data_IF_898594788201
#
_entry.id   IF_898594788201
#
_cell.length_a   1.000
_cell.length_b   1.000
_cell.length_c   1.000
_cell.angle_alpha   90.00
_cell.angle_beta   90.00
_cell.angle_gamma   90.00
#
_symmetry.space_group_name_H-M   'P 1'
#
loop_
_entity.id
_entity.type
_entity.pdbx_description
1 polymer ?
#
# COMPACT_ATOMS: atom_id res chain seq x y z
N UNK A 1 5.83 -26.71 12.45
CA UNK A 1 5.03 -26.09 11.53
C UNK A 1 6.12 -25.88 10.13
N UNK A 2 5.68 -26.67 9.09
CA UNK A 2 6.66 -26.93 7.74
C UNK A 2 6.26 -25.54 7.55
N UNK A 3 7.65 -24.82 6.73
CA UNK A 3 7.41 -23.55 5.76
C UNK A 3 6.83 -24.27 4.84
N UNK A 4 5.80 -24.03 4.44
CA UNK A 4 5.13 -24.18 3.51
C UNK A 4 5.17 -22.98 2.58
N UNK A 5 6.11 -23.55 1.45
CA UNK A 5 6.87 -22.97 0.01
C UNK A 5 5.67 -22.12 -0.60
N UNK A 6 5.73 -20.54 -0.16
CA UNK A 6 4.84 -19.76 -1.40
C UNK A 6 5.01 -20.25 -2.79
N UNK A 7 3.67 -20.39 -3.50
CA UNK A 7 4.05 -20.94 -4.83
C UNK A 7 4.67 -20.10 -5.56
N UNK A 8 5.58 -20.21 -6.96
CA UNK A 8 6.33 -19.43 -7.56
C UNK A 8 5.68 -18.36 -8.08
N UNK A 9 4.33 -17.97 -8.25
CA UNK A 9 3.19 -17.32 -8.73
C UNK A 9 3.56 -16.15 -7.70
N UNK A 10 3.08 -16.57 -6.44
CA UNK A 10 3.17 -15.37 -5.11
C UNK A 10 4.71 -14.67 -5.22
N UNK A 11 5.24 -15.52 -5.39
CA UNK A 11 7.63 -14.82 -5.29
C UNK A 11 7.60 -14.07 -6.40
N UNK A 12 7.12 -14.08 -7.20
CA UNK A 12 6.90 -13.36 -8.69
C UNK A 12 6.04 -12.45 -8.63
N UNK A 13 5.11 -12.47 -7.87
CA UNK A 13 4.05 -10.86 -7.31
C UNK A 13 4.61 -10.37 -6.30
N UNK A 14 5.22 -10.74 -5.50
CA UNK A 14 6.24 -10.05 -4.07
C UNK A 14 7.28 -9.30 -4.73
N UNK A 15 7.68 -10.32 -5.44
CA UNK A 15 9.82 -9.39 -6.14
C UNK A 15 9.24 -8.61 -7.20
N UNK A 16 7.63 -8.49 -7.94
CA UNK A 16 7.28 -7.59 -8.67
C UNK A 16 6.59 -6.40 -8.16
N UNK A 17 6.09 -6.36 -6.77
CA UNK A 17 5.66 -5.74 -5.79
C UNK A 17 6.35 -4.45 -5.85
N UNK A 18 7.56 -5.35 -5.21
CA UNK A 18 9.29 -4.95 -4.30
C UNK A 18 9.67 -3.66 -5.41
N UNK A 19 9.82 -4.43 -6.24
CA UNK A 19 10.68 -3.62 -7.44
C UNK A 19 10.24 -2.43 -7.60
N UNK A 20 8.34 -3.21 -8.21
CA UNK A 20 7.70 -1.53 -8.47
C UNK A 20 7.76 -0.18 -7.46
N UNK A 21 7.32 -0.80 -6.63
CA UNK A 21 7.46 0.36 -5.09
C UNK A 21 8.77 1.04 -4.26
N UNK A 22 9.95 0.05 -4.57
CA UNK A 22 10.97 0.83 -4.48
C UNK A 22 11.24 1.92 -5.80
N UNK A 23 10.89 1.29 -7.15
CA UNK A 23 11.36 2.48 -7.84
C UNK A 23 10.48 3.63 -7.99
N UNK A 24 8.98 3.78 -7.16
CA UNK A 24 7.76 4.83 -7.39
C UNK A 24 8.58 5.38 -6.14
N UNK A 25 8.94 5.14 -4.95
CA UNK A 25 9.64 5.80 -4.09
C UNK A 25 10.41 6.77 -4.42
N UNK A 26 11.26 6.32 -5.71
CA UNK A 26 12.56 7.33 -6.11
C UNK A 26 11.75 8.62 -7.45
N UNK A 27 11.01 7.89 -8.10
CA UNK A 27 10.40 8.34 -9.23
C UNK A 27 8.81 9.09 -8.86
N UNK A 28 8.48 8.17 -8.66
CA UNK A 28 6.73 8.38 -8.45
C UNK A 28 5.87 7.58 -9.12
N UNK A 29 4.43 6.87 -8.94
CA UNK A 29 4.09 5.92 -9.00
C UNK A 29 3.97 6.69 -10.56
N UNK A 30 3.18 7.45 -11.12
CA UNK A 30 3.24 7.76 -12.24
C UNK A 30 4.35 7.52 -13.54
N UNK A 31 5.46 8.22 -12.83
CA UNK A 31 6.37 8.15 -13.88
C UNK A 31 7.24 6.29 -13.78
N UNK A 32 7.24 5.85 -12.58
CA UNK A 32 7.27 4.76 -12.44
C UNK A 32 6.52 3.46 -13.94
N UNK A 33 5.11 3.78 -13.39
CA UNK A 33 3.96 2.95 -14.07
C UNK A 33 4.48 3.15 -15.51
N UNK A 34 4.42 4.99 -16.23
CA UNK A 34 4.60 4.93 -17.48
C UNK A 34 6.17 3.85 -17.98
N UNK A 35 7.21 4.03 -17.49
CA UNK A 35 8.45 3.65 -17.60
C UNK A 35 8.62 2.27 -17.05
N UNK A 36 7.28 1.02 -16.83
CA UNK A 36 7.45 -0.04 -16.89
C UNK A 36 6.65 -0.48 -17.93
N UNK A 37 5.67 0.46 -18.17
CA UNK A 37 4.62 0.06 -19.40
C UNK A 37 5.76 0.16 -20.46
N UNK A 38 6.49 1.31 -20.89
CA UNK A 38 7.25 1.82 -22.30
C UNK A 38 8.34 0.46 -22.16
N UNK A 39 8.95 -0.09 -21.29
CA UNK A 39 9.68 -0.84 -21.05
C UNK A 39 9.35 -2.14 -20.99
N UNK A 40 8.24 -2.46 -20.99
CA UNK A 40 7.78 -3.85 -20.58
C UNK A 40 8.03 -4.55 -19.92
N UNK A 41 8.17 -3.73 -18.41
CA UNK A 41 8.85 -4.19 -16.94
C UNK A 41 10.15 -4.32 -17.13
N UNK A 42 11.12 -3.69 -18.16
CA UNK A 42 12.47 -4.71 -17.80
C UNK A 42 13.20 -3.58 -17.11
N UNK A 43 13.00 -2.10 -17.13
CA UNK A 43 13.21 -0.95 -16.72
C UNK A 43 13.80 -1.40 -14.86
N UNK A 44 12.79 -2.42 -14.86
CA UNK A 44 12.69 -2.20 -13.62
C UNK A 44 13.92 -4.07 -12.88
N UNK A 45 14.40 -4.49 -13.95
CA UNK A 45 15.59 -5.61 -13.53
C UNK A 45 17.11 -4.62 -13.96
N UNK A 46 16.73 -3.58 -14.24
CA UNK A 46 18.18 -2.41 -14.39
C UNK A 46 18.27 -1.40 -13.16
N UNK A 47 17.72 -1.75 -12.32
CA UNK A 47 18.18 -0.71 -11.11
C UNK A 47 18.84 -1.41 -10.27
N UNK A 48 19.06 -0.30 -9.37
CA UNK A 48 20.46 -0.68 -8.35
C UNK A 48 20.13 -1.41 -7.36
N UNK A 49 18.82 -1.28 -6.98
CA UNK A 49 18.64 -1.87 -5.67
C UNK A 49 17.79 -3.89 -6.17
N UNK A 50 17.67 -3.76 -7.27
CA UNK A 50 17.55 -4.99 -8.15
C UNK A 50 17.83 -6.22 -7.21
N UNK A 51 19.44 -6.10 -7.43
CA UNK A 51 19.89 -7.48 -6.88
C UNK A 51 19.64 -7.87 -5.35
N UNK A 52 19.61 -6.75 -4.58
CA UNK A 52 19.10 -6.86 -2.98
C UNK A 52 17.82 -7.43 -2.56
N UNK A 53 16.37 -7.24 -4.05
CA UNK A 53 15.08 -7.18 -3.84
C UNK A 53 15.27 -8.88 -3.96
N UNK A 54 15.75 -9.48 -5.26
CA UNK A 54 15.92 -10.95 -5.54
C UNK A 54 16.48 -11.37 -4.63
N UNK A 55 17.37 -11.18 -4.00
CA UNK A 55 18.34 -12.27 -2.68
C UNK A 55 17.32 -12.30 -1.64
N UNK A 56 16.33 -11.86 -1.66
CA UNK A 56 15.26 -12.38 -0.55
C UNK A 56 14.56 -13.45 -1.01
N UNK A 57 14.82 -14.00 -2.45
CA UNK A 57 13.93 -14.98 -2.91
C UNK A 57 14.73 -16.13 -3.51
N UNK A 58 15.84 -16.42 -3.18
CA UNK A 58 16.94 -16.83 -3.40
C UNK A 58 17.40 -17.17 -4.55
N UNK A 59 17.06 -16.01 -5.39
CA UNK A 59 17.30 -15.70 -6.97
C UNK A 59 19.09 -16.29 -7.14
N UNK A 60 19.83 -16.14 -6.45
CA UNK A 60 20.91 -16.57 -6.75
C UNK A 60 21.51 -17.94 -6.65
N UNK A 61 20.81 -18.47 -6.28
CA UNK A 61 20.98 -20.28 -5.98
C UNK A 61 20.15 -20.96 -7.06
N UNK A 62 19.05 -20.01 -8.37
CA UNK A 62 19.10 -20.36 -9.13
C UNK A 62 19.74 -21.29 -10.27
N UNK A 63 19.80 -21.77 -11.24
CA UNK A 63 20.52 -22.03 -12.22
C UNK A 63 20.10 -20.81 -13.26
N UNK A 64 21.37 -20.26 -14.39
CA UNK A 64 21.55 -19.52 -15.07
C UNK A 64 19.98 -19.32 -15.78
N UNK A 65 19.49 -20.45 -16.75
CA UNK A 65 18.21 -20.28 -17.65
C UNK A 65 17.32 -20.10 -16.79
N UNK A 66 16.98 -20.29 -15.19
CA UNK A 66 15.90 -20.24 -14.68
C UNK A 66 15.68 -18.96 -14.19
N UNK A 67 16.56 -18.09 -13.84
CA UNK A 67 17.17 -16.51 -13.16
C UNK A 67 16.51 -16.06 -14.54
N UNK A 68 16.85 -16.04 -15.58
CA UNK A 68 16.06 -15.21 -16.76
C UNK A 68 14.84 -15.73 -16.82
N UNK A 69 14.08 -16.73 -16.78
CA UNK A 69 12.66 -17.14 -16.73
C UNK A 69 12.09 -16.18 -15.68
N UNK A 70 12.82 -16.09 -14.51
CA UNK A 70 12.29 -15.63 -13.28
C UNK A 70 12.33 -13.62 -13.29
N UNK A 71 13.15 -13.31 -14.24
CA UNK A 71 13.38 -11.85 -14.42
C UNK A 71 12.40 -11.78 -15.40
N UNK A 72 11.91 -12.41 -16.38
CA UNK A 72 11.25 -12.15 -17.09
C UNK A 72 9.78 -12.07 -16.75
N UNK A 73 8.92 -13.41 -16.09
CA UNK A 73 8.27 -13.04 -14.99
C UNK A 73 7.77 -11.87 -14.15
N UNK A 74 8.61 -11.74 -13.56
CA UNK A 74 8.41 -10.52 -12.74
C UNK A 74 8.37 -9.20 -13.81
N UNK A 75 9.21 -8.89 -14.67
CA UNK A 75 8.59 -8.24 -15.78
C UNK A 75 7.28 -8.21 -16.64
N UNK A 76 7.16 -9.39 -16.93
CA UNK A 76 5.55 -9.50 -17.27
C UNK A 76 4.38 -8.77 -16.12
N UNK A 77 4.59 -9.91 -14.85
CA UNK A 77 3.64 -9.21 -14.05
C UNK A 77 3.74 -8.13 -13.41
N UNK A 78 4.56 -6.78 -13.39
CA UNK A 78 4.43 -5.22 -13.10
C UNK A 78 3.79 -4.77 -14.53
N UNK A 79 4.51 -4.93 -15.71
CA UNK A 79 3.85 -4.73 -16.83
C UNK A 79 1.92 -5.22 -17.08
N UNK A 80 1.62 -6.42 -16.76
CA UNK A 80 0.65 -6.47 -16.54
C UNK A 80 -0.21 -5.47 -15.62
N UNK A 81 -0.22 -5.36 -14.60
CA UNK A 81 -0.65 -4.50 -13.30
C UNK A 81 -0.45 -2.89 -13.74
N UNK A 82 0.65 -2.57 -14.50
CA UNK A 82 0.76 -1.37 -14.72
C UNK A 82 -1.02 -0.66 -16.16
N UNK A 83 -0.64 -2.32 -16.50
CA UNK A 83 -1.70 -2.03 -18.34
C UNK A 83 -2.94 -2.11 -17.27
N UNK A 84 -3.03 -2.78 -16.20
CA UNK A 84 -4.34 -2.53 -15.86
C UNK A 84 -4.85 -1.32 -15.04
N UNK A 85 -3.72 -0.79 -14.59
CA UNK A 85 -4.07 0.51 -13.64
C UNK A 85 -4.01 -0.25 -12.02
N UNK A 86 -4.00 -1.29 -11.82
CA UNK A 86 -4.31 -1.98 -10.56
C UNK A 86 -2.81 -1.51 -9.72
N UNK A 87 -2.88 -1.92 -8.42
CA UNK A 87 -1.46 -1.69 -7.10
C UNK A 87 -1.58 -3.02 -7.07
N UNK A 88 0.28 -3.01 -7.12
CA UNK A 88 0.76 -4.67 -7.11
C UNK A 88 0.72 -4.63 -5.01
N UNK A 89 -0.10 -5.18 -4.66
CA UNK A 89 0.11 -4.96 -2.68
C UNK A 89 1.25 -5.97 -2.52
N UNK A 90 1.96 -6.65 -3.09
CA UNK A 90 3.06 -8.09 -2.61
C UNK A 90 2.32 -8.75 -1.82
N UNK A 91 2.99 -9.85 -1.06
CA UNK A 91 2.18 -10.42 -0.03
C UNK A 91 2.14 -9.85 1.03
N UNK A 92 0.43 -9.88 1.45
CA UNK A 92 0.08 -9.57 2.80
C UNK A 92 0.56 -10.65 4.14
N UNK A 93 1.24 -10.91 4.97
CA UNK A 93 1.21 -11.61 6.07
C UNK A 93 0.60 -10.70 7.31
N UNK A 94 -0.49 -11.72 7.83
CA UNK A 94 -1.31 -11.37 8.66
C UNK A 94 -0.27 -11.13 10.29
N UNK A 95 0.51 -11.31 10.43
CA UNK A 95 1.72 -11.29 11.55
C UNK A 95 2.06 -10.02 11.72
N UNK A 96 2.10 -8.92 10.38
CA UNK A 96 1.99 -7.32 10.83
C UNK A 96 1.09 -6.67 11.54
N UNK A 97 -0.27 -7.44 11.60
CA UNK A 97 -1.43 -6.89 11.95
C UNK A 97 -1.06 -6.64 13.90
N UNK A 98 -0.38 -7.11 14.25
CA UNK A 98 -0.24 -6.88 15.82
C UNK A 98 0.65 -5.65 16.23
N UNK A 99 1.86 -4.88 15.00
CA UNK A 99 2.22 -3.79 15.37
C UNK A 99 2.22 -2.79 14.66
N UNK A 100 1.27 -3.06 13.23
CA UNK A 100 0.65 -2.01 12.38
C UNK A 100 1.77 -1.59 11.41
N UNK A 101 2.73 -2.45 11.26
CA UNK A 101 4.27 -2.34 10.72
C UNK A 101 4.53 -3.53 10.23
N UNK A 102 4.91 -3.85 9.10
CA UNK A 102 5.45 -4.96 8.50
C UNK A 102 7.04 -4.53 8.52
N UNK A 103 7.57 -5.57 8.63
CA UNK A 103 9.46 -5.69 8.89
C UNK A 103 9.77 -4.87 8.39
N UNK A 104 9.82 -4.19 6.82
CA UNK A 104 10.49 -3.58 5.85
C UNK A 104 10.43 -1.97 6.66
N UNK A 105 8.73 -2.08 7.20
CA UNK A 105 8.57 -0.18 8.04
C UNK A 105 8.75 -0.05 9.42
N UNK A 106 9.86 -0.73 10.12
CA UNK A 106 10.01 -0.56 11.35
C UNK A 106 10.80 0.63 11.76
N UNK A 107 11.31 1.46 10.41
CA UNK A 107 12.32 2.47 10.95
C UNK A 107 11.80 3.27 10.31
N UNK A 108 10.62 3.41 9.54
CA UNK A 108 9.90 4.76 8.90
C UNK A 108 9.42 5.90 10.05
N UNK A 109 10.08 6.88 10.42
CA UNK A 109 9.91 8.08 11.13
C UNK A 109 8.40 8.76 10.60
N UNK A 110 7.58 8.16 11.57
CA UNK A 110 5.91 8.98 11.45
C UNK A 110 6.21 10.32 12.30
N UNK A 111 7.13 10.47 13.39
CA UNK A 111 6.77 11.75 14.32
C UNK A 111 6.42 13.11 13.30
N UNK A 112 6.90 13.34 12.45
CA UNK A 112 6.48 14.78 11.86
C UNK A 112 5.27 14.69 10.99
N UNK A 113 4.54 13.95 11.39
CA UNK A 113 3.22 13.81 10.25
C UNK A 113 2.18 14.08 11.71
N UNK A 114 2.53 14.16 12.87
CA UNK A 114 1.24 14.25 14.08
C UNK A 114 1.34 15.95 13.97
N UNK A 115 0.59 16.65 12.72
CA UNK A 115 -0.42 17.86 12.48
C UNK A 115 -1.84 17.60 12.63
N UNK A 116 -2.31 17.46 13.70
CA UNK A 116 -3.96 17.10 13.76
C UNK A 116 -5.06 18.33 13.30
N UNK A 117 -5.38 17.85 12.41
CA UNK A 117 -6.41 18.93 12.59
C UNK A 117 -7.52 19.37 13.47
N UNK A 118 -8.13 20.66 13.65
CA UNK A 118 -8.87 21.25 14.81
C UNK A 118 -10.28 20.70 15.16
N UNK A 119 -10.56 20.32 13.68
CA UNK A 119 -11.98 19.93 13.71
C UNK A 119 -11.62 18.94 12.05
N UNK A 120 -13.16 18.29 12.32
CA UNK A 120 -13.29 16.94 11.30
C UNK A 120 -15.08 17.22 11.11
N UNK A 121 -15.58 17.32 10.00
CA UNK A 121 -16.91 17.24 9.81
C UNK A 121 -17.22 16.17 8.64
N UNK A 122 -17.64 15.13 9.42
CA UNK A 122 -18.52 14.36 8.08
C UNK A 122 -20.17 14.67 7.85
N UNK A 123 -20.39 14.74 6.71
CA UNK A 123 -21.94 15.15 6.12
C UNK A 123 -22.54 14.11 5.35
N UNK A 124 -23.77 14.12 5.46
CA UNK A 124 -24.19 13.29 4.61
C UNK A 124 -23.72 11.63 5.23
N UNK A 125 -23.86 10.18 4.27
CA UNK A 125 -23.85 9.31 5.29
C UNK A 125 -22.42 9.14 6.05
N UNK A 126 -23.22 7.90 7.44
CA UNK A 126 -22.08 7.71 8.27
C UNK A 126 -20.83 6.80 7.58
N UNK A 127 -19.75 7.33 7.63
CA UNK A 127 -18.41 6.58 7.49
C UNK A 127 -17.74 5.73 8.68
N UNK A 128 -18.09 4.22 8.42
CA UNK A 128 -17.97 3.65 9.33
C UNK A 128 -16.27 3.79 9.53
N UNK A 129 -15.82 3.36 11.01
CA UNK A 129 -14.89 3.33 11.58
C UNK A 129 -13.80 1.68 11.95
N UNK A 130 -13.10 1.02 11.05
CA UNK A 130 -13.04 0.15 10.64
C UNK A 130 -11.43 -0.44 10.69
N UNK A 131 -10.74 -1.17 11.48
CA UNK A 131 -9.63 -1.89 11.19
C UNK A 131 -8.16 -1.25 11.85
N UNK A 132 -7.26 -1.05 11.65
CA UNK A 132 -6.22 -0.79 11.83
C UNK A 132 -5.25 -0.56 10.87
N UNK A 133 -4.52 0.24 10.57
CA UNK A 133 -3.48 0.68 9.42
C UNK A 133 -2.79 -0.14 10.12
N UNK A 134 -2.13 -0.87 8.82
CA UNK A 134 -0.86 -1.79 8.88
C UNK A 134 0.51 -0.42 7.59
N UNK A 135 1.80 -0.45 8.21
CA UNK A 135 2.41 0.53 7.08
C UNK A 135 3.50 -0.20 6.33
N UNK A 136 3.46 -0.82 4.91
CA UNK A 136 4.27 -1.73 4.81
C UNK A 136 5.31 -1.33 3.66
N UNK A 137 5.66 0.06 4.18
CA UNK A 137 6.76 0.92 3.02
C UNK A 137 7.91 -0.10 2.86
N UNK A 138 8.24 -0.30 1.58
CA UNK A 138 7.90 0.14 0.26
C UNK A 138 6.59 0.41 -0.23
N UNK A 139 6.23 -1.25 0.00
CA UNK A 139 4.91 -1.44 -0.59
C UNK A 139 3.93 -0.84 0.33
N UNK A 140 2.30 -0.26 -0.37
CA UNK A 140 1.43 -0.39 -0.21
C UNK A 140 0.65 -0.60 1.38
N UNK A 141 0.30 0.18 1.90
CA UNK A 141 -0.24 0.22 3.27
C UNK A 141 -1.32 -0.69 2.70
N UNK A 142 -1.86 -1.60 3.74
CA UNK A 142 -3.17 -2.11 4.07
C UNK A 142 -3.83 -1.65 5.41
N UNK A 143 -5.49 -2.12 5.72
CA UNK A 143 -6.27 -1.74 6.61
C UNK A 143 -6.26 -3.15 7.44
N UNK A 144 -6.05 -4.04 8.37
CA UNK A 144 -6.39 -5.15 8.95
C UNK A 144 -7.55 -5.11 10.06
N UNK A 145 -8.61 -5.70 9.81
CA UNK A 145 -9.73 -5.95 10.15
C UNK A 145 -10.60 -7.72 10.54
N UNK A 146 -11.17 -7.50 11.44
CA UNK A 146 -11.38 -8.62 11.82
C UNK A 146 -12.94 -9.58 11.40
N UNK A 147 -13.59 -8.02 10.56
CA UNK A 147 -14.51 -8.47 9.81
C UNK A 147 -14.42 -7.56 8.47
N UNK A 148 -14.95 -8.38 6.94
CA UNK A 148 -14.80 -7.57 5.84
C UNK A 148 -15.34 -6.08 6.01
N UNK A 149 -14.83 -5.16 5.05
CA UNK A 149 -15.59 -4.10 5.45
C UNK A 149 -16.90 -4.31 4.18
N UNK A 150 -17.91 -3.67 5.18
CA UNK A 150 -19.51 -3.84 4.50
C UNK A 150 -19.58 -2.32 3.30
N UNK A 151 -18.36 -1.44 3.35
CA UNK A 151 -18.46 -0.34 1.98
C UNK A 151 -17.12 0.43 1.69
N UNK A 152 -16.95 0.56 0.43
CA UNK A 152 -16.28 0.55 0.08
C UNK A 152 -15.15 1.86 -0.04
N UNK A 153 -15.88 2.62 1.59
CA UNK A 153 -15.03 3.60 2.03
C UNK A 153 -15.25 3.40 3.36
N UNK A 154 -13.99 3.26 3.84
CA UNK A 154 -14.05 3.17 5.93
C UNK A 154 -12.99 3.77 6.09
N UNK A 155 -13.06 4.87 7.54
CA UNK A 155 -12.37 5.45 8.24
C UNK A 155 -11.63 4.81 8.89
N UNK A 156 -9.99 4.87 8.81
CA UNK A 156 -9.44 3.72 9.85
C UNK A 156 -9.98 3.83 11.13
N UNK A 157 -9.84 2.86 11.79
CA UNK A 157 -9.93 2.79 13.31
C UNK A 157 -8.90 3.10 14.26
N UNK A 158 -7.65 2.28 13.94
CA UNK A 158 -6.66 2.29 14.87
C UNK A 158 -5.62 2.86 13.88
N UNK A 159 -4.75 4.07 14.17
CA UNK A 159 -3.66 4.83 13.83
C UNK A 159 -2.41 4.34 14.61
N UNK A 160 -2.56 4.31 15.67
CA UNK A 160 -1.92 4.81 16.77
C UNK A 160 -0.80 3.71 17.29
N UNK A 161 -0.74 2.51 16.61
CA UNK A 161 -0.13 1.54 16.17
C UNK A 161 1.62 1.48 15.40
N UNK A 162 0.55 1.92 14.03
CA UNK A 162 1.36 2.19 12.79
C UNK A 162 2.23 3.50 12.90
N UNK A 163 1.59 4.77 13.27
CA UNK A 163 2.21 5.84 13.49
C UNK A 163 2.37 6.40 14.42
N UNK A 164 1.89 5.76 15.62
CA UNK A 164 2.58 6.43 17.02
C UNK A 164 1.31 7.52 17.71
N UNK A 165 0.53 8.11 16.73
CA UNK A 165 -0.81 8.56 16.68
C UNK A 165 -1.84 8.33 16.42
N UNK A 166 -2.77 8.92 17.11
CA UNK A 166 -4.21 9.49 16.06
C UNK A 166 -4.43 9.71 14.76
N UNK A 167 -4.91 9.47 13.95
CA UNK A 167 -4.92 10.24 12.55
C UNK A 167 -6.28 9.64 11.84
N UNK A 168 -6.83 11.05 11.48
CA UNK A 168 -7.82 10.27 10.49
C UNK A 168 -7.70 10.44 9.05
N UNK A 169 -7.09 9.03 9.16
CA UNK A 169 -7.30 8.22 7.77
C UNK A 169 -8.46 7.52 6.94
N UNK A 170 -8.70 7.98 5.67
CA UNK A 170 -9.99 7.09 5.31
C UNK A 170 -9.27 6.41 4.40
N UNK A 171 -9.76 4.98 3.98
CA UNK A 171 -9.33 4.18 2.67
C UNK A 171 -10.55 3.61 1.77
N UNK A 172 -10.35 4.25 0.59
CA UNK A 172 -11.08 3.75 -0.69
C UNK A 172 -10.56 2.71 -0.86
N UNK A 173 -11.38 1.67 -0.19
CA UNK A 173 -11.07 0.11 -0.71
C UNK A 173 -11.32 -0.59 -1.66
N UNK A 174 -10.65 -1.13 -2.30
CA UNK A 174 -10.62 -1.24 -3.91
C UNK A 174 -10.47 -3.01 -3.80
N UNK A 175 -9.35 -3.51 -2.78
CA UNK A 175 -9.58 -4.84 -2.60
C UNK A 175 -9.68 -5.31 -0.91
N UNK A 176 -10.06 -6.85 -0.88
CA UNK A 176 -9.88 -6.94 0.54
C UNK A 176 -9.41 -8.90 0.22
N UNK A 177 -8.85 -9.08 1.00
CA UNK A 177 -8.35 -10.22 0.87
C UNK A 177 -8.39 -10.94 2.67
N UNK A 178 -9.32 -12.04 2.67
CA UNK A 178 -9.25 -13.25 3.95
C UNK A 178 -8.16 -13.85 4.33
N UNK A 179 -7.16 -13.33 5.41
CA UNK A 179 -5.97 -14.20 5.26
C UNK A 179 -5.97 -15.56 6.37
N UNK A 180 -7.60 -15.27 7.55
CA UNK A 180 -7.83 -16.22 8.05
C UNK A 180 -9.01 -16.27 8.50
N UNK A 181 -9.76 -17.28 8.92
CA UNK A 181 -11.18 -17.46 9.57
C UNK A 181 -11.58 -15.78 10.34
N UNK A 182 -10.71 -15.38 10.41
CA UNK A 182 -10.79 -13.92 11.78
C UNK A 182 -10.29 -12.72 11.41
N UNK A 183 -9.59 -12.92 10.01
CA UNK A 183 -8.37 -11.12 9.58
C UNK A 183 -8.85 -11.22 7.92
N UNK A 184 -9.07 -10.01 7.98
CA UNK A 184 -9.07 -9.60 6.56
C UNK A 184 -7.89 -8.27 6.33
N UNK A 185 -7.77 -8.15 5.43
CA UNK A 185 -6.62 -7.26 4.62
C UNK A 185 -7.29 -6.54 3.94
N UNK A 186 -7.63 -5.16 3.97
CA UNK A 186 -7.99 -4.38 3.08
C UNK A 186 -7.19 -3.20 2.21
N UNK A 187 -7.17 -3.58 1.12
CA UNK A 187 -6.07 -2.41 0.60
C UNK A 187 -6.69 -1.41 -0.88
N UNK A 188 -5.88 -0.48 -0.99
CA UNK A 188 -7.14 1.02 -1.72
C UNK A 188 -5.79 1.96 -1.83
N UNK A 189 -6.72 3.38 -1.85
CA UNK A 189 -6.05 4.41 -1.80
C UNK A 189 -6.15 5.08 -0.53
N UNK A 190 -5.50 5.52 0.58
CA UNK A 190 -5.54 6.14 1.70
C UNK A 190 -5.58 7.48 1.27
N UNK A 191 -6.85 7.63 2.12
CA UNK A 191 -7.13 9.49 1.58
C UNK A 191 -7.11 10.00 2.98
N UNK A 192 -5.86 10.98 2.91
CA UNK A 192 -5.08 11.53 4.27
C UNK A 192 -5.34 12.77 4.10
N UNK A 193 -5.90 13.85 5.12
CA UNK A 193 -5.95 15.06 4.48
C UNK A 193 -4.25 15.36 5.41
N UNK A 194 -4.53 16.78 4.53
CA UNK A 194 -2.88 17.35 5.21
C UNK A 194 -3.52 19.14 4.72
N UNK A 195 -2.79 20.06 5.95
CA UNK A 195 -2.64 21.44 6.03
C UNK A 195 -2.20 21.83 4.61
N UNK A 196 -1.85 21.31 4.03
CA UNK A 196 -0.86 21.46 2.54
C UNK A 196 -0.22 20.91 1.77
N UNK A 197 0.05 21.07 0.00
CA UNK A 197 0.92 20.23 -0.24
C UNK A 197 2.24 19.45 0.32
N UNK A 198 3.27 20.47 0.71
CA UNK A 198 4.08 20.37 1.01
C UNK A 198 4.29 19.06 1.92
N UNK A 199 3.42 19.58 2.99
CA UNK A 199 2.99 17.84 4.31
C UNK A 199 2.63 17.20 3.68
N UNK A 200 1.48 17.38 2.82
CA UNK A 200 1.27 16.03 2.08
C UNK A 200 1.94 15.24 0.94
N UNK A 201 3.35 15.63 0.60
CA UNK A 201 4.53 15.40 0.53
C UNK A 201 5.03 14.24 1.18
N UNK A 202 5.25 14.41 2.80
CA UNK A 202 5.67 13.84 3.84
C UNK A 202 4.80 12.55 4.06
N UNK A 203 3.45 12.15 3.99
CA UNK A 203 2.58 10.98 3.22
C UNK A 203 3.03 10.27 2.10
N UNK A 204 3.17 10.26 1.59
CA UNK A 204 3.61 10.22 0.49
C UNK A 204 5.21 8.96 0.46
N UNK A 205 5.70 9.35 1.15
CA UNK A 205 6.84 8.87 2.07
C UNK A 205 6.91 7.69 3.15
N UNK A 206 5.47 7.64 3.59
CA UNK A 206 4.96 6.56 4.14
C UNK A 206 4.32 5.87 4.02
N UNK A 207 3.23 6.59 3.41
CA UNK A 207 2.52 5.55 2.74
C UNK A 207 2.16 5.67 1.14
N UNK A 208 2.50 5.10 0.61
CA UNK A 208 2.62 5.30 -1.03
C UNK A 208 1.67 5.14 -1.65
N UNK A 209 0.40 4.73 -1.20
CA UNK A 209 -1.32 4.34 -1.80
C UNK A 209 -1.78 5.77 -1.35
N UNK A 210 -0.86 6.81 -1.16
CA UNK A 210 -1.94 8.18 -0.51
C UNK A 210 -2.47 8.96 -1.66
N UNK A 211 -3.81 9.34 -1.21
CA UNK A 211 -4.38 10.63 -1.72
C UNK A 211 -4.18 11.24 -0.93
N UNK A 212 -4.02 12.78 -1.24
CA UNK A 212 -4.15 13.75 -0.28
C UNK A 212 -5.32 14.82 -0.80
N UNK A 213 -5.44 15.27 0.59
CA UNK A 213 -7.43 15.93 0.30
C UNK A 213 -6.25 17.48 1.39
N UNK A 214 -7.29 18.86 1.21
CA UNK A 214 -6.75 19.91 2.21
C UNK A 214 -7.92 20.32 2.78
N UNK A 215 -8.75 20.40 2.31
CA UNK A 215 -10.55 21.18 3.07
C UNK A 215 -11.49 20.19 2.89
N UNK A 216 -11.61 19.35 1.83
CA UNK A 216 -12.65 18.92 1.60
C UNK A 216 -12.67 17.48 0.81
N UNK A 217 -13.17 16.38 1.11
CA UNK A 217 -13.08 15.52 0.34
C UNK A 217 -14.49 14.70 -0.18
N UNK A 218 -15.09 14.89 -0.73
CA UNK A 218 -16.08 14.23 -1.22
C UNK A 218 -16.20 12.54 -1.86
N UNK A 219 -16.85 11.31 -1.05
CA UNK A 219 -17.02 9.86 -1.47
C UNK A 219 -18.35 9.80 -1.90
N UNK A 220 -18.19 9.29 -3.19
CA UNK A 220 -19.60 8.96 -3.93
C UNK A 220 -19.51 7.46 -3.30
N UNK A 221 -20.91 6.78 -3.20
CA UNK A 221 -21.09 5.43 -3.02
C UNK A 221 -22.34 5.25 -3.89
N UNK A 222 -22.78 3.76 -3.76
CA UNK A 222 -23.88 3.53 -4.77
C UNK A 222 -25.09 4.08 -3.99
N UNK A 223 -25.17 4.40 -2.78
CA UNK A 223 -26.45 4.71 -2.11
C UNK A 223 -26.33 5.91 -1.64
N UNK A 224 -25.37 6.99 -1.78
CA UNK A 224 -25.54 8.60 -1.44
C UNK A 224 -23.88 8.98 -1.77
N UNK A 225 -23.68 9.93 -0.64
CA UNK A 225 -22.37 10.79 -1.28
C UNK A 225 -22.35 11.43 0.40
N UNK A 226 -20.81 11.10 0.83
CA UNK A 226 -20.97 11.46 2.17
C UNK A 226 -19.60 12.75 1.84
N UNK A 227 -19.41 13.46 2.58
CA UNK A 227 -18.42 15.04 2.68
C UNK A 227 -17.67 14.94 3.77
N UNK A 228 -16.59 15.11 3.84
CA UNK A 228 -15.74 15.27 5.03
C UNK A 228 -14.87 16.37 5.00
N UNK A 229 -15.08 16.95 6.01
CA UNK A 229 -14.60 18.58 5.84
C UNK A 229 -13.48 18.46 7.20
N UNK A 230 -12.24 19.63 6.66
CA UNK A 230 -11.15 19.51 7.87
C UNK A 230 -11.19 20.85 8.24
N UNK A 231 -11.03 21.51 9.42
CA UNK A 231 -10.27 22.43 9.79
C UNK A 231 -9.16 22.71 10.10
N UNK A 232 -7.73 23.47 10.37
CA UNK A 232 -6.33 23.42 10.51
C UNK A 232 -6.41 24.29 11.83
#
# INVERSE_FOLDING_TARGET
MSEEQLPISAIVHDAAAHLFWMMAEISGVQETTEAVIESSGYCLMQQIFTSEVLSKYNFHNLPKENRNLFCKAIATEAEEFCIKRQNMEGIVYGDDAETGRSPSAQYVNTTDLEVLPRSITALGENIEKIGRLCIRHPLPAVVFSDECPPQDIIQVACTSDALGFQYPIFLGCISTQQLTDVLFASSGIFLIPAPNGEFGKKWSQVIQNSGLFFKETLFNREFGTSTVRIDW
#
